data_IF_471344344770
#
_entry.id   IF_471344344770
#
_cell.length_a   1.000
_cell.length_b   1.000
_cell.length_c   1.000
_cell.angle_alpha   90.00
_cell.angle_beta   90.00
_cell.angle_gamma   90.00
#
_symmetry.space_group_name_H-M   'P 1'
#
loop_
_entity.id
_entity.type
_entity.pdbx_description
1 polymer ?
#
# COMPACT_ATOMS: atom_id res chain seq x y z
N UNK A 1 19.15 -5.17 -20.66
CA UNK A 1 19.45 -5.58 -19.29
C UNK A 1 18.73 -5.47 -18.77
N UNK A 2 18.64 -7.20 -17.93
CA UNK A 2 17.22 -7.11 -16.93
C UNK A 2 18.30 -6.52 -15.83
N UNK A 3 16.94 -5.50 -15.49
CA UNK A 3 17.80 -5.20 -13.78
C UNK A 3 17.32 -6.13 -12.75
N UNK A 4 18.04 -7.29 -12.26
CA UNK A 4 17.56 -8.16 -11.20
C UNK A 4 17.70 -6.79 -10.02
N UNK A 5 16.09 -6.57 -10.13
CA UNK A 5 15.36 -6.30 -8.79
C UNK A 5 15.75 -7.21 -7.68
N UNK A 6 16.33 -6.40 -6.55
CA UNK A 6 16.22 -6.78 -5.22
C UNK A 6 14.66 -7.65 -4.50
N UNK A 7 15.01 -8.67 -4.03
CA UNK A 7 13.93 -9.47 -3.12
C UNK A 7 12.48 -8.51 -2.79
N UNK A 8 13.24 -7.88 -2.20
CA UNK A 8 12.77 -7.14 -1.14
C UNK A 8 11.94 -5.78 -2.02
N UNK A 9 12.72 -5.22 -3.31
CA UNK A 9 11.91 -4.27 -4.13
C UNK A 9 10.77 -5.28 -4.94
N UNK A 10 10.78 -6.56 -5.00
CA UNK A 10 10.23 -7.22 -5.90
C UNK A 10 9.01 -7.49 -5.16
N UNK A 11 8.75 -7.38 -3.52
CA UNK A 11 7.95 -8.15 -3.08
C UNK A 11 6.75 -6.40 -3.13
N UNK A 12 7.41 -5.40 -2.87
CA UNK A 12 7.05 -3.88 -2.87
C UNK A 12 6.60 -3.44 -3.90
N UNK A 13 7.09 -4.03 -5.20
CA UNK A 13 6.16 -3.68 -6.50
C UNK A 13 4.76 -4.80 -6.68
N UNK A 14 4.90 -5.73 -6.28
CA UNK A 14 3.56 -6.43 -6.51
C UNK A 14 2.61 -6.49 -5.21
N UNK A 15 3.03 -5.81 -4.23
CA UNK A 15 1.94 -5.51 -3.41
C UNK A 15 1.21 -4.61 -3.98
N UNK A 16 2.18 -3.41 -4.60
CA UNK A 16 1.46 -2.29 -4.80
C UNK A 16 1.03 -2.14 -6.31
N UNK A 17 0.86 -2.84 -6.80
CA UNK A 17 0.36 -3.82 -8.18
C UNK A 17 -1.11 -4.05 -7.48
N UNK A 18 -1.23 -5.12 -7.03
CA UNK A 18 -1.69 -6.50 -6.18
C UNK A 18 -3.25 -5.17 -5.76
N UNK A 19 -2.76 -4.46 -4.70
CA UNK A 19 -3.82 -3.60 -3.97
C UNK A 19 -3.82 -2.26 -4.93
N UNK A 20 -3.83 -1.81 -6.02
CA UNK A 20 -3.58 -0.90 -6.99
C UNK A 20 -3.24 0.44 -5.96
N UNK A 21 -2.46 0.42 -5.46
CA UNK A 21 -2.09 1.55 -4.53
C UNK A 21 -0.71 2.83 -5.32
N UNK A 22 -1.30 3.68 -5.48
CA UNK A 22 -0.63 4.74 -6.59
C UNK A 22 0.95 5.45 -5.41
N UNK A 23 1.60 5.70 -6.21
CA UNK A 23 3.20 5.70 -5.97
C UNK A 23 3.21 6.87 -4.40
N UNK A 24 2.28 7.65 -4.86
CA UNK A 24 2.29 9.21 -3.86
C UNK A 24 1.19 8.62 -2.17
N UNK A 25 0.70 7.45 -2.50
CA UNK A 25 -0.03 7.07 -1.32
C UNK A 25 1.03 6.31 -0.31
N UNK A 26 1.85 5.51 -0.91
CA UNK A 26 3.03 4.70 -0.60
C UNK A 26 3.82 5.34 0.12
N UNK A 27 4.26 6.57 -0.70
CA UNK A 27 4.88 7.38 0.07
C UNK A 27 4.80 8.21 1.09
N UNK A 28 2.96 8.82 1.52
CA UNK A 28 2.60 9.49 2.66
C UNK A 28 2.69 8.38 3.79
N UNK A 29 2.52 7.30 3.65
CA UNK A 29 2.46 6.10 4.85
C UNK A 29 4.22 6.00 4.71
N UNK A 30 4.93 5.97 4.07
CA UNK A 30 6.57 5.56 4.46
C UNK A 30 6.95 6.84 5.23
N UNK A 31 6.31 8.19 4.61
CA UNK A 31 6.96 9.47 5.69
C UNK A 31 6.05 9.43 6.87
N UNK A 32 5.16 8.81 7.39
CA UNK A 32 4.24 8.95 8.13
C UNK A 32 5.36 7.74 9.32
N UNK A 33 6.01 6.69 9.07
CA UNK A 33 6.97 5.97 10.18
C UNK A 33 8.33 6.97 9.76
N UNK A 34 8.44 7.79 9.85
CA UNK A 34 9.69 8.85 9.67
C UNK A 34 10.70 8.58 8.28
N UNK A 35 10.37 8.21 7.26
CA UNK A 35 10.77 8.10 5.86
C UNK A 35 11.50 9.18 5.30
N UNK A 36 12.58 9.37 4.93
CA UNK A 36 13.07 10.50 5.02
C UNK A 36 13.45 10.81 2.95
N UNK A 37 13.33 9.74 2.41
CA UNK A 37 13.70 9.83 0.89
C UNK A 37 12.24 10.57 0.25
N UNK A 38 13.14 11.24 -0.70
CA UNK A 38 11.68 12.28 -1.76
C UNK A 38 10.69 11.32 -2.26
N UNK A 39 9.69 11.96 -2.35
CA UNK A 39 8.76 11.47 -3.29
C UNK A 39 9.19 10.28 -4.64
N UNK A 40 9.81 11.39 -5.32
CA UNK A 40 10.81 10.97 -6.78
C UNK A 40 11.36 9.38 -6.19
N UNK A 41 11.89 9.41 -5.05
CA UNK A 41 13.08 8.51 -5.23
C UNK A 41 12.50 6.55 -4.47
N UNK A 42 11.12 7.09 -3.66
CA UNK A 42 10.42 6.30 -3.45
C UNK A 42 9.60 5.66 -4.84
N UNK A 43 8.99 6.67 -5.92
CA UNK A 43 8.73 5.99 -6.96
C UNK A 43 9.49 5.25 -8.01
N UNK A 44 10.55 5.74 -7.66
CA UNK A 44 11.50 5.15 -8.92
C UNK A 44 12.33 3.72 -8.21
N UNK A 45 12.34 3.85 -7.14
CA UNK A 45 12.38 2.41 -6.59
C UNK A 45 11.13 1.33 -7.02
N UNK A 46 9.58 2.11 -6.78
CA UNK A 46 8.31 1.22 -6.51
C UNK A 46 8.34 0.44 -8.43
N UNK A 47 9.30 1.76 -9.66
CA UNK A 47 8.56 1.44 -10.83
C UNK A 47 10.17 0.75 -11.05
N UNK A 48 11.25 0.01 -10.11
CA UNK A 48 11.82 -0.81 -10.56
C UNK A 48 13.07 0.37 -10.66
N UNK A 49 12.90 1.28 -11.13
CA UNK A 49 14.18 2.61 -11.83
C UNK A 49 15.32 3.03 -11.01
N UNK A 50 15.05 2.79 -9.48
CA UNK A 50 16.33 3.55 -8.65
C UNK A 50 16.29 2.09 -7.50
N UNK A 51 17.07 2.57 -6.38
CA UNK A 51 17.28 1.43 -5.49
C UNK A 51 16.94 2.84 -3.85
N UNK A 52 16.97 1.78 -3.11
CA UNK A 52 16.96 3.16 -1.52
C UNK A 52 17.75 1.84 -0.76
N UNK A 53 18.78 2.79 0.16
CA UNK A 53 19.06 2.20 1.26
C UNK A 53 17.81 1.31 2.26
N UNK A 54 19.23 0.44 2.41
CA UNK A 54 18.64 -0.33 3.39
C UNK A 54 17.23 0.08 4.51
N UNK A 55 18.06 0.56 5.40
CA UNK A 55 17.04 1.48 6.15
C UNK A 55 15.57 2.26 5.42
N UNK A 56 15.86 2.60 4.65
CA UNK A 56 14.49 3.88 3.81
C UNK A 56 13.07 2.37 3.09
N UNK A 57 14.05 1.26 2.82
CA UNK A 57 13.45 0.10 2.49
C UNK A 57 12.82 -0.64 3.52
N UNK A 58 13.38 -0.85 4.60
CA UNK A 58 12.70 -1.29 6.02
C UNK A 58 11.71 -0.20 5.79
N UNK A 59 11.65 1.02 6.18
CA UNK A 59 10.52 1.99 7.11
C UNK A 59 9.62 1.78 5.39
N UNK A 60 10.02 1.54 4.21
CA UNK A 60 9.22 1.61 3.43
C UNK A 60 8.07 0.58 3.21
N UNK A 61 8.74 -0.79 3.28
CA UNK A 61 8.00 -1.83 3.97
C UNK A 61 6.90 -1.86 5.34
N UNK A 62 7.37 -1.11 6.35
CA UNK A 62 6.59 -0.73 7.58
C UNK A 62 5.00 0.12 6.91
N UNK A 63 5.19 1.42 6.24
CA UNK A 63 4.78 2.24 5.87
C UNK A 63 3.84 1.27 4.81
N UNK A 64 4.02 0.70 3.87
CA UNK A 64 3.20 -0.18 3.31
C UNK A 64 2.50 -1.22 3.82
N UNK A 65 3.10 -1.93 4.92
CA UNK A 65 2.14 -2.63 5.68
C UNK A 65 0.89 -2.02 6.15
N UNK A 66 1.32 -0.67 6.86
CA UNK A 66 -0.08 0.10 7.45
C UNK A 66 -1.17 0.66 6.35
N UNK A 67 -0.55 0.75 4.72
CA UNK A 67 -1.54 0.93 4.25
C UNK A 67 -2.45 0.40 3.78
N UNK A 68 -1.91 -1.24 3.86
CA UNK A 68 -2.42 -2.58 3.50
C UNK A 68 -3.83 -2.86 4.31
N UNK A 69 -3.37 -2.56 5.88
CA UNK A 69 -4.06 -2.92 7.10
C UNK A 69 -5.35 -1.85 6.92
N UNK A 70 -5.01 -0.63 6.41
CA UNK A 70 -6.14 0.02 6.38
C UNK A 70 -6.82 0.17 5.34
N UNK A 71 -6.54 -0.25 3.90
CA UNK A 71 -7.41 -0.67 2.66
C UNK A 71 -8.47 -1.90 3.42
N UNK A 72 -7.61 -3.04 3.92
CA UNK A 72 -8.61 -3.63 4.51
C UNK A 72 -9.61 -3.62 4.80
N UNK A 73 -9.49 -2.95 6.32
CA UNK A 73 -10.03 -2.06 7.06
C UNK A 73 -11.78 -1.61 6.60
N UNK A 74 -11.26 -0.73 5.43
CA UNK A 74 -11.81 -0.12 4.95
C UNK A 74 -12.58 -0.90 3.87
N UNK A 75 -12.15 -2.16 3.64
CA UNK A 75 -12.87 -3.05 2.27
C UNK A 75 -13.95 -3.76 3.48
N UNK A 76 -13.55 -4.18 4.45
CA UNK A 76 -14.38 -4.78 5.60
C UNK A 76 -15.45 -3.81 6.10
N UNK A 77 -15.09 -2.66 6.16
CA UNK A 77 -16.53 -1.92 6.67
C UNK A 77 -17.23 -1.19 5.48
N UNK A 78 -16.63 -1.47 4.35
CA UNK A 78 -17.98 -1.32 3.08
C UNK A 78 -19.01 -2.56 3.30
N UNK A 79 -18.05 -4.05 3.08
CA UNK A 79 -18.69 -4.94 3.14
C UNK A 79 -20.19 -5.10 4.47
N UNK A 80 -19.92 -4.99 5.83
CA UNK A 80 -20.52 -4.88 6.97
C UNK A 80 -21.86 -3.84 6.37
N UNK A 81 -21.51 -2.62 6.23
CA UNK A 81 -22.69 -1.33 5.63
C UNK A 81 -23.33 -2.34 4.63
N UNK A 82 -22.68 -2.84 3.99
CA UNK A 82 -23.54 -3.38 2.97
C UNK A 82 -24.65 -4.51 2.90
N UNK A 83 -23.81 -5.27 4.45
CA UNK A 83 -25.15 -6.41 4.89
C UNK A 83 -25.55 -5.95 5.35
N UNK A 84 -25.83 -5.05 6.87
CA UNK A 84 -26.29 -3.89 7.52
C UNK A 84 -27.78 -3.53 6.71
N UNK A 85 -27.44 -2.66 5.69
CA UNK A 85 -28.32 -1.94 4.51
C UNK A 85 -29.34 -3.35 3.74
N UNK A 86 -28.90 -4.12 3.49
CA UNK A 86 -30.00 -5.74 3.14
C UNK A 86 -30.53 -5.81 3.94
N UNK A 87 -30.34 -5.92 5.13
CA UNK A 87 -31.22 -6.56 6.48
C UNK A 87 -32.67 -5.80 6.68
N UNK A 88 -32.05 -4.07 6.90
CA UNK A 88 -33.57 -3.55 7.11
C UNK A 88 -34.51 -3.76 5.64
N UNK A 89 -34.61 -4.15 4.99
CA UNK A 89 -35.91 -4.62 3.78
C UNK A 89 -37.05 -5.46 4.07
N UNK A 90 -36.90 -5.57 5.24
CA UNK A 90 -37.86 -7.06 5.16
C UNK A 90 -39.18 -6.77 6.49
N UNK A 91 -39.44 -5.82 6.80
CA UNK A 91 -40.51 -5.60 7.53
C UNK A 91 -41.40 -4.32 6.93
N UNK A 92 -42.35 -4.49 7.13
CA UNK A 92 -43.85 -5.52 7.32
C UNK A 92 -44.60 -4.79 6.00
N UNK A 93 -46.05 -5.47 5.52
CA UNK A 93 -47.03 -5.54 4.17
C UNK A 93 -47.77 -6.11 4.98
#
# INVERSE_FOLDING_TARGET
MSVELGAQQRDVVELVHSYGFQPWEVWVEYIAVAGNASEKAVADYIFGRGDLPQLERDLLDEGLQSLVEKEWDDQLRGFFQHVTCTDTGLEDK
#
